data_IF_019441707359
#
_entry.id   IF_019441707359
#
_cell.length_a   1.000
_cell.length_b   1.000
_cell.length_c   1.000
_cell.angle_alpha   90.00
_cell.angle_beta   90.00
_cell.angle_gamma   90.00
#
_symmetry.space_group_name_H-M   'P 1'
#
loop_
_entity.id
_entity.type
_entity.pdbx_description
1 polymer ?
#
# COMPACT_ATOMS: atom_id res chain seq x y z
N UNK A 1 -11.27 0.50 14.24
CA UNK A 1 -10.82 0.64 12.81
C UNK A 1 -10.93 2.30 12.37
N UNK A 2 -11.89 3.19 13.29
CA UNK A 2 -11.57 4.55 12.70
C UNK A 2 -9.42 5.40 13.09
N UNK A 3 -9.45 4.71 14.39
CA UNK A 3 -8.07 4.69 14.82
C UNK A 3 -7.11 4.59 13.65
N UNK A 4 -7.46 3.06 12.80
CA UNK A 4 -6.68 2.41 11.86
C UNK A 4 -6.65 3.98 10.76
N UNK A 5 -7.46 4.24 10.10
CA UNK A 5 -8.26 4.62 8.91
C UNK A 5 -6.85 6.51 9.22
N UNK A 6 -7.41 6.93 10.82
CA UNK A 6 -6.50 7.92 11.06
C UNK A 6 -5.10 7.71 10.87
N UNK A 7 -4.04 6.67 11.52
CA UNK A 7 -3.43 6.22 11.92
C UNK A 7 -2.68 6.68 9.92
N UNK A 8 -3.81 5.84 9.37
CA UNK A 8 -2.91 5.90 7.99
C UNK A 8 -3.19 7.11 7.19
N UNK A 9 -3.73 8.20 7.46
CA UNK A 9 -4.15 9.46 6.33
C UNK A 9 -3.25 10.00 7.50
N UNK A 10 -2.93 10.20 8.29
CA UNK A 10 -1.47 10.69 8.91
C UNK A 10 -0.14 10.26 7.86
N UNK A 11 -0.14 9.04 8.12
CA UNK A 11 0.81 8.93 7.00
C UNK A 11 0.68 9.76 5.39
N UNK A 12 -0.13 10.11 5.36
CA UNK A 12 -0.84 10.39 3.95
C UNK A 12 -1.61 9.36 2.95
N UNK A 13 -1.89 8.52 3.40
CA UNK A 13 -2.76 7.44 2.78
C UNK A 13 -4.28 7.98 2.81
N UNK A 14 -5.05 7.89 1.41
CA UNK A 14 -6.11 7.56 1.25
C UNK A 14 -6.62 6.22 1.98
N UNK A 15 -7.60 6.06 2.50
CA UNK A 15 -8.29 4.44 3.15
C UNK A 15 -9.62 4.58 2.32
N UNK A 16 -9.68 3.11 1.71
CA UNK A 16 -11.23 2.76 1.29
C UNK A 16 -11.38 1.45 2.07
N UNK A 17 -12.61 1.31 2.52
CA UNK A 17 -12.60 -0.25 3.44
C UNK A 17 -14.30 -0.70 2.86
N UNK A 18 -14.19 -1.85 2.84
CA UNK A 18 -15.56 -2.48 2.82
C UNK A 18 -15.59 -3.73 3.71
N UNK A 19 -16.75 -3.76 4.51
CA UNK A 19 -16.74 -5.26 5.25
C UNK A 19 -17.49 -6.03 4.60
N UNK A 20 -17.14 -7.30 4.62
CA UNK A 20 -18.13 -8.70 4.65
C UNK A 20 -18.18 -9.35 5.80
N UNK A 21 -19.68 -9.15 6.26
CA UNK A 21 -19.89 -9.23 7.35
C UNK A 21 -20.29 -10.93 7.48
N UNK A 22 -20.41 -11.64 6.70
CA UNK A 22 -20.50 -13.15 6.45
C UNK A 22 -19.38 -13.84 6.99
N UNK A 23 -17.92 -13.14 6.61
CA UNK A 23 -17.05 -13.70 6.73
C UNK A 23 -15.90 -12.88 8.21
N UNK A 24 -16.38 -11.87 8.34
CA UNK A 24 -16.19 -10.89 9.23
C UNK A 24 -14.90 -10.84 9.37
N UNK A 25 -14.94 -10.46 7.85
CA UNK A 25 -13.24 -9.67 7.46
C UNK A 25 -13.89 -7.94 6.91
N UNK A 26 -12.75 -7.17 6.84
CA UNK A 26 -13.09 -6.02 6.33
C UNK A 26 -11.97 -6.07 5.52
N UNK A 27 -11.80 -5.08 4.56
CA UNK A 27 -10.27 -5.28 3.01
C UNK A 27 -10.02 -3.63 3.20
N UNK A 28 -8.93 -3.17 3.49
CA UNK A 28 -8.57 -2.03 3.31
C UNK A 28 -7.45 -1.78 2.07
N UNK A 29 -8.12 -0.47 1.21
CA UNK A 29 -7.54 -0.46 0.06
C UNK A 29 -6.92 1.07 0.66
N UNK A 30 -5.68 1.02 0.58
CA UNK A 30 -4.58 1.81 0.87
C UNK A 30 -3.81 2.38 -0.15
N UNK A 31 -4.17 3.79 -0.86
CA UNK A 31 -4.00 4.72 -1.73
C UNK A 31 -3.06 6.10 -1.90
N UNK A 32 -2.04 6.01 -1.84
CA UNK A 32 -1.30 7.01 -1.86
C UNK A 32 -0.42 7.52 -3.01
N UNK A 33 -0.04 8.29 -3.94
CA UNK A 33 0.78 8.97 -4.98
C UNK A 33 1.86 9.30 -4.34
N UNK A 34 2.71 7.75 -5.28
CA UNK A 34 4.26 7.84 -5.53
C UNK A 34 5.25 9.43 -5.58
N UNK A 35 6.50 9.63 -4.60
CA UNK A 35 6.93 10.55 -5.28
C UNK A 35 6.95 11.35 -7.00
N UNK A 36 7.17 10.16 -8.19
CA UNK A 36 6.85 10.44 -9.10
C UNK A 36 5.40 10.97 -9.67
N UNK A 37 4.11 10.82 -8.70
CA UNK A 37 3.06 10.95 -9.29
C UNK A 37 2.05 10.03 -9.70
N UNK A 38 2.38 9.05 -9.47
CA UNK A 38 1.40 7.53 -9.44
C UNK A 38 0.50 6.90 -8.54
N UNK A 39 -0.51 6.74 -8.83
CA UNK A 39 -1.62 6.68 -7.90
C UNK A 39 -1.44 4.72 -7.37
N UNK A 40 -0.70 4.68 -6.00
CA UNK A 40 -0.21 3.66 -5.75
C UNK A 40 -1.08 2.80 -4.90
N UNK A 41 -1.60 2.22 -5.10
CA UNK A 41 -2.58 1.26 -4.29
C UNK A 41 -2.77 -0.21 -3.88
N UNK A 42 -3.01 -0.74 -2.61
CA UNK A 42 -2.72 -2.25 -2.08
C UNK A 42 -4.07 -2.51 -1.55
N UNK A 43 -4.86 -3.64 -1.72
CA UNK A 43 -5.49 -4.53 -0.70
C UNK A 43 -4.87 -5.01 0.40
N UNK A 44 -5.67 -4.94 1.35
CA UNK A 44 -5.32 -6.05 2.76
C UNK A 44 -6.73 -6.35 3.68
N UNK A 45 -6.27 -7.19 4.00
CA UNK A 45 -7.86 -7.87 4.91
C UNK A 45 -7.46 -7.97 6.39
N UNK A 46 -7.75 -7.06 7.46
CA UNK A 46 -8.17 -7.54 8.63
C UNK A 46 -9.23 -8.74 8.85
N UNK A 47 -8.89 -9.57 9.80
CA UNK A 47 -10.03 -10.48 10.22
C UNK A 47 -10.49 -10.24 11.83
N UNK A 48 -12.14 -10.02 11.37
CA UNK A 48 -12.67 -9.33 12.23
C UNK A 48 -12.54 -7.58 13.25
N UNK A 49 -12.00 -7.19 14.83
CA UNK A 49 -11.29 -6.07 14.50
C UNK A 49 -9.98 -6.56 15.27
N UNK A 50 -9.59 -7.59 14.67
CA UNK A 50 -7.67 -8.15 15.06
C UNK A 50 -6.83 -7.69 14.25
N UNK A 51 -6.55 -6.85 15.07
CA UNK A 51 -5.02 -5.79 14.40
C UNK A 51 -4.08 -6.74 14.07
N UNK A 52 -3.49 -7.66 14.93
CA UNK A 52 -2.55 -8.40 14.55
C UNK A 52 -2.96 -9.20 12.78
N UNK A 53 -3.70 -8.95 12.85
CA UNK A 53 -4.35 -9.69 11.19
C UNK A 53 -3.45 -8.82 10.12
N UNK A 54 -4.22 -7.79 10.19
CA UNK A 54 -3.54 -6.85 9.47
C UNK A 54 -2.57 -6.31 9.53
N UNK A 55 -1.93 -6.19 10.50
CA UNK A 55 -0.32 -6.29 10.13
C UNK A 55 0.79 -6.84 10.15
N UNK A 56 0.08 -8.09 10.06
CA UNK A 56 0.70 -9.32 9.81
C UNK A 56 0.60 -9.48 8.01
N UNK A 57 -0.83 -8.85 7.46
CA UNK A 57 -1.26 -8.91 6.22
C UNK A 57 -0.45 -8.06 5.22
N UNK A 58 0.07 -6.53 6.30
CA UNK A 58 0.64 -5.78 5.42
C UNK A 58 2.06 -6.27 5.12
N UNK A 59 2.46 -6.39 6.10
CA UNK A 59 3.93 -7.22 6.56
C UNK A 59 4.20 -8.52 5.40
N UNK A 60 2.98 -9.41 4.98
CA UNK A 60 3.26 -10.33 4.00
C UNK A 60 3.15 -9.36 2.49
N UNK A 61 2.30 -9.04 2.44
CA UNK A 61 2.18 -8.17 1.09
C UNK A 61 3.81 -7.34 0.87
N UNK A 62 4.42 -6.26 1.80
CA UNK A 62 5.78 -5.79 1.37
C UNK A 62 6.80 -6.68 1.37
N UNK A 63 7.07 -7.76 2.19
CA UNK A 63 7.82 -8.70 1.97
C UNK A 63 8.28 -9.63 0.63
N UNK A 64 7.11 -9.67 0.25
CA UNK A 64 6.32 -10.36 -1.02
C UNK A 64 6.21 -8.97 -2.27
N UNK A 65 6.70 -7.75 -1.92
CA UNK A 65 6.54 -6.71 -3.13
C UNK A 65 7.78 -6.75 -3.70
N UNK A 66 7.73 -6.81 -4.96
CA UNK A 66 8.80 -6.87 -5.95
C UNK A 66 8.49 -6.10 -6.95
N UNK A 67 9.56 -5.22 -6.99
CA UNK A 67 9.63 -3.65 -7.30
C UNK A 67 9.57 -3.68 -8.85
N UNK A 68 9.90 -4.86 -9.43
CA UNK A 68 10.76 -5.02 -10.72
C UNK A 68 9.07 -5.56 -11.23
N UNK A 69 8.27 -6.35 -11.17
CA UNK A 69 7.00 -6.72 -11.32
C UNK A 69 5.72 -5.10 -11.34
N UNK A 70 6.21 -4.80 -10.08
CA UNK A 70 5.66 -3.61 -9.90
C UNK A 70 5.54 -2.61 -11.21
N UNK A 71 7.06 -2.40 -11.61
CA UNK A 71 7.32 -1.14 -12.52
C UNK A 71 6.82 -2.01 -14.16
N UNK A 72 6.52 -3.14 -14.26
CA UNK A 72 6.17 -3.71 -15.29
C UNK A 72 4.89 -3.23 -15.59
N UNK A 73 4.11 -3.17 -14.24
CA UNK A 73 2.48 -2.57 -14.92
C UNK A 73 2.78 -1.02 -15.10
N UNK A 74 3.51 0.04 -14.94
CA UNK A 74 3.41 1.28 -15.70
C UNK A 74 4.34 1.21 -16.66
N UNK A 75 4.54 0.25 -17.33
CA UNK A 75 5.61 0.44 -18.45
C UNK A 75 4.74 -0.18 -19.79
N UNK A 76 4.65 0.32 -20.84
CA UNK A 76 3.99 0.34 -22.42
C UNK A 76 4.59 -0.99 -23.02
N UNK A 77 4.27 -1.17 -24.27
CA UNK A 77 5.12 -2.15 -25.45
C UNK A 77 6.07 -1.97 -25.52
N UNK A 78 6.52 -0.93 -25.24
CA UNK A 78 8.07 -0.23 -25.75
C UNK A 78 9.08 -0.29 -24.67
N UNK A 79 8.41 -0.41 -23.73
CA UNK A 79 9.55 -0.58 -22.13
C UNK A 79 9.39 0.97 -21.92
N UNK A 80 8.63 2.06 -22.13
CA UNK A 80 9.21 2.96 -21.71
C UNK A 80 7.55 3.33 -20.61
N UNK A 81 7.26 4.38 -19.78
CA UNK A 81 6.46 4.89 -18.70
C UNK A 81 5.16 4.94 -19.67
N UNK A 82 4.20 4.39 -19.22
CA UNK A 82 2.73 4.75 -20.11
C UNK A 82 2.59 6.18 -19.32
N UNK A 83 1.63 6.67 -19.74
CA UNK A 83 0.89 7.93 -19.94
C UNK A 83 0.51 8.41 -18.30
N UNK A 84 1.31 9.49 -17.59
CA UNK A 84 1.61 9.35 -16.08
C UNK A 84 2.45 9.03 -15.04
N UNK A 85 3.25 8.02 -16.24
CA UNK A 85 4.50 7.83 -15.72
C UNK A 85 5.66 8.18 -16.32
N UNK A 86 6.71 8.10 -15.18
CA UNK A 86 8.17 8.60 -15.97
C UNK A 86 8.34 8.30 -17.10
N UNK A 87 9.10 8.35 -18.24
CA UNK A 87 9.28 7.89 -19.01
C UNK A 87 10.18 6.65 -19.28
N UNK A 88 11.30 6.78 -18.37
CA UNK A 88 11.87 6.13 -18.87
C UNK A 88 11.94 4.88 -17.75
N UNK A 89 12.56 3.73 -18.20
CA UNK A 89 12.07 2.29 -16.59
C UNK A 89 12.55 2.67 -16.26
N UNK A 90 14.39 2.99 -15.73
CA UNK A 90 14.83 3.20 -14.72
C UNK A 90 13.76 4.28 -13.81
N UNK A 91 13.80 5.14 -14.09
CA UNK A 91 13.00 6.42 -13.18
C UNK A 91 11.71 5.45 -12.57
N UNK A 92 10.75 4.92 -13.48
CA UNK A 92 9.35 4.20 -12.82
C UNK A 92 9.83 2.80 -11.57
N UNK A 93 11.42 2.10 -12.22
CA UNK A 93 11.51 1.35 -11.37
C UNK A 93 11.68 2.36 -9.71
N UNK A 94 12.68 3.02 -9.94
CA UNK A 94 13.07 4.05 -8.93
C UNK A 94 11.89 4.40 -7.86
N UNK A 95 10.92 4.32 -8.63
CA UNK A 95 9.58 5.14 -8.16
C UNK A 95 8.95 4.15 -7.38
N UNK A 96 9.01 2.89 -7.89
CA UNK A 96 8.33 1.83 -7.32
C UNK A 96 9.29 1.19 -5.90
N UNK A 97 10.49 1.91 -6.04
CA UNK A 97 11.56 1.32 -4.65
C UNK A 97 10.88 2.36 -3.75
N UNK A 98 10.50 3.39 -4.05
CA UNK A 98 9.50 4.46 -3.03
C UNK A 98 8.63 4.27 -2.56
N UNK A 99 7.67 3.65 -3.72
CA UNK A 99 6.25 2.59 -3.35
C UNK A 99 6.75 1.78 -2.32
N UNK A 100 8.14 1.26 -2.17
CA UNK A 100 8.17 0.41 -1.10
C UNK A 100 8.22 0.69 -0.12
N UNK A 101 9.03 1.58 0.11
CA UNK A 101 9.21 2.49 1.56
C UNK A 101 8.18 3.04 2.01
N UNK A 102 7.23 3.25 1.06
CA UNK A 102 5.62 3.91 1.90
C UNK A 102 5.09 3.03 2.31
N UNK A 103 5.16 1.80 1.83
CA UNK A 103 4.44 0.52 2.76
C UNK A 103 4.90 0.26 3.76
N UNK A 104 6.54 0.00 3.97
CA UNK A 104 7.20 -0.13 5.03
C UNK A 104 6.83 0.88 6.31
N UNK A 105 7.00 2.85 5.64
CA UNK A 105 6.75 3.69 7.28
C UNK A 105 4.66 3.38 7.35
N UNK A 106 4.30 2.91 6.67
CA UNK A 106 2.62 2.22 6.74
C UNK A 106 2.74 1.67 7.85
N UNK A 107 3.32 0.24 7.66
CA UNK A 107 3.45 -0.55 7.98
C UNK A 107 3.88 -0.60 9.57
N UNK A 108 4.64 0.32 10.09
CA UNK A 108 5.51 0.75 10.98
C UNK A 108 4.80 1.50 11.98
N UNK A 109 3.88 3.19 11.37
CA UNK A 109 2.85 3.68 11.80
C UNK A 109 1.58 3.12 12.62
N UNK A 110 0.99 1.36 11.51
CA UNK A 110 0.31 0.54 12.30
C UNK A 110 0.89 -0.18 13.68
N UNK A 111 1.99 -0.28 13.47
CA UNK A 111 2.79 -1.64 14.20
C UNK A 111 2.70 -0.19 15.67
N UNK A 112 2.93 0.84 15.49
CA UNK A 112 2.78 2.04 16.46
C UNK A 112 1.47 1.72 17.32
N UNK A 113 0.55 1.99 16.36
CA UNK A 113 -0.51 2.26 16.85
C UNK A 113 -0.98 1.02 17.58
N UNK A 114 -0.68 -0.22 17.38
CA UNK A 114 -0.90 -1.12 18.46
C UNK A 114 -0.58 -1.21 19.71
N UNK A 115 0.81 -0.52 20.01
CA UNK A 115 1.94 -0.61 21.05
C UNK A 115 1.09 0.41 21.91
N UNK A 116 0.03 1.26 21.74
CA UNK A 116 -0.66 2.37 21.93
C UNK A 116 -1.87 2.19 22.45
N UNK A 117 -2.31 1.06 22.12
CA UNK A 117 -3.72 1.09 22.51
C UNK A 117 -3.76 -0.07 24.16
#
# INVERSE_FOLDING_TARGET
MDLIIRCAETDGWSVDTETNHGRQETVFTFSKYTPAGQDFSFPVTMQGEDLDSLIGNIKEYYDNFDVDEEAYLWLDETGHGKIGAPYRMKDVVEDMEEAEKMIDRLLDAIMELEQSL
#
